data_IF_835650967540
#
_entry.id   IF_835650967540
#
_cell.length_a   1.000
_cell.length_b   1.000
_cell.length_c   1.000
_cell.angle_alpha   90.00
_cell.angle_beta   90.00
_cell.angle_gamma   90.00
#
_symmetry.space_group_name_H-M   'P 1'
#
loop_
_entity.id
_entity.type
_entity.pdbx_description
1 polymer ?
#
# COMPACT_ATOMS: atom_id res chain seq x y z
N UNK A 1 31.39 -25.37 -4.38
CA UNK A 1 29.95 -24.63 -4.67
C UNK A 1 30.45 -24.15 -6.02
N UNK A 2 30.27 -24.81 -7.25
CA UNK A 2 30.94 -24.18 -8.93
C UNK A 2 30.68 -22.61 -8.27
N UNK A 3 29.75 -22.01 -8.35
CA UNK A 3 29.51 -21.05 -8.64
C UNK A 3 30.18 -19.49 -7.49
N UNK A 4 30.60 -19.87 -6.67
CA UNK A 4 31.61 -19.57 -5.31
C UNK A 4 32.39 -19.07 -5.53
N UNK A 5 32.97 -19.41 -7.00
CA UNK A 5 34.40 -19.14 -7.21
C UNK A 5 34.52 -17.39 -7.62
N UNK A 6 35.89 -17.15 -7.31
CA UNK A 6 35.75 -15.73 -7.64
C UNK A 6 36.04 -15.27 -9.18
N UNK A 7 34.73 -14.34 -9.98
CA UNK A 7 34.52 -14.26 -11.24
C UNK A 7 33.17 -14.74 -11.81
N UNK A 8 31.75 -15.56 -10.96
CA UNK A 8 31.04 -15.76 -11.22
C UNK A 8 30.04 -14.69 -10.58
N UNK A 9 29.22 -13.39 -11.33
CA UNK A 9 28.22 -13.22 -10.57
C UNK A 9 27.22 -13.85 -10.24
N UNK A 10 27.04 -14.18 -9.00
CA UNK A 10 25.73 -15.51 -8.53
C UNK A 10 25.07 -14.89 -7.72
N UNK A 11 23.39 -15.50 -7.54
CA UNK A 11 22.61 -14.67 -6.43
C UNK A 11 21.77 -15.85 -6.29
N UNK A 12 21.47 -16.05 -5.14
CA UNK A 12 20.38 -17.01 -4.90
C UNK A 12 18.82 -16.77 -5.17
N UNK A 13 18.24 -17.63 -5.98
CA UNK A 13 16.78 -17.16 -6.38
C UNK A 13 15.51 -17.20 -4.72
N UNK A 14 15.64 -15.85 -4.60
CA UNK A 14 14.77 -15.86 -3.07
C UNK A 14 13.24 -16.02 -3.42
N UNK A 15 12.61 -16.62 -2.55
CA UNK A 15 11.28 -16.67 -2.28
C UNK A 15 10.57 -14.94 -1.66
N UNK A 16 9.30 -15.21 -1.78
CA UNK A 16 8.59 -13.98 -1.45
C UNK A 16 8.78 -13.89 -0.07
N UNK A 17 8.68 -14.90 0.79
CA UNK A 17 8.97 -15.01 2.27
C UNK A 17 10.81 -14.70 2.75
N UNK A 18 11.50 -15.15 1.73
CA UNK A 18 12.92 -14.99 1.99
C UNK A 18 13.17 -13.56 1.83
N UNK A 19 12.94 -12.78 0.83
CA UNK A 19 13.22 -11.45 0.28
C UNK A 19 13.12 -10.31 1.44
N UNK A 20 12.46 -10.44 1.97
CA UNK A 20 12.29 -9.19 3.29
C UNK A 20 13.13 -9.29 4.43
N UNK A 21 13.85 -10.31 4.24
CA UNK A 21 14.83 -10.90 5.71
C UNK A 21 16.43 -11.08 5.09
N UNK A 22 16.66 -10.90 3.50
CA UNK A 22 17.81 -11.13 3.32
C UNK A 22 18.59 -9.40 3.46
N UNK A 23 19.78 -9.44 3.84
CA UNK A 23 20.23 -8.65 4.71
C UNK A 23 21.09 -7.03 3.87
N UNK A 24 20.86 -7.35 2.47
CA UNK A 24 20.92 -5.98 1.57
C UNK A 24 19.33 -5.02 1.95
N UNK A 25 18.07 -5.95 1.41
CA UNK A 25 16.75 -5.60 1.92
C UNK A 25 16.45 -5.04 2.82
N UNK A 26 16.60 -5.50 4.06
CA UNK A 26 16.61 -5.47 5.46
C UNK A 26 17.18 -4.06 5.91
N UNK A 27 18.48 -4.20 5.53
CA UNK A 27 19.41 -2.74 6.06
C UNK A 27 18.64 -1.50 5.19
N UNK A 28 18.20 -1.70 4.21
CA UNK A 28 17.74 -0.65 3.23
C UNK A 28 15.88 -0.33 3.88
N UNK A 29 15.08 -1.31 4.65
CA UNK A 29 13.84 -1.38 4.47
C UNK A 29 12.98 -1.70 2.98
N UNK A 30 13.33 -1.84 1.98
CA UNK A 30 12.98 -2.30 1.16
C UNK A 30 11.24 -2.67 1.12
N UNK A 31 11.06 -3.67 2.04
CA UNK A 31 9.96 -3.77 2.71
C UNK A 31 9.53 -3.43 4.21
N UNK A 32 8.66 -2.91 4.36
CA UNK A 32 7.89 -1.95 5.49
C UNK A 32 6.52 -2.90 5.62
N UNK A 33 6.07 -3.06 7.04
CA UNK A 33 4.84 -3.36 7.35
C UNK A 33 3.74 -2.52 7.59
N UNK A 34 3.04 -3.09 6.75
CA UNK A 34 1.16 -2.14 7.17
C UNK A 34 0.23 -3.32 7.21
N UNK A 35 0.00 -2.98 8.80
CA UNK A 35 -1.43 -3.35 9.14
C UNK A 35 -1.06 -5.21 9.42
N UNK A 36 0.21 -5.45 9.77
CA UNK A 36 1.11 -7.34 9.72
C UNK A 36 1.73 -7.65 8.29
N UNK A 37 1.54 -7.25 7.12
CA UNK A 37 1.79 -7.55 5.75
C UNK A 37 2.71 -6.96 5.31
N UNK A 38 3.91 -7.73 4.82
CA UNK A 38 5.03 -6.74 4.48
C UNK A 38 4.74 -6.87 3.12
N UNK A 39 4.84 -5.07 2.99
CA UNK A 39 4.92 -4.50 1.14
C UNK A 39 5.93 -3.77 0.98
N UNK A 40 6.15 -3.70 -0.34
CA UNK A 40 7.30 -3.20 -0.57
C UNK A 40 7.02 -1.71 -0.56
N UNK A 41 8.37 -0.98 0.00
CA UNK A 41 8.18 0.75 0.15
C UNK A 41 8.61 1.51 -1.03
N UNK A 42 7.72 2.34 -1.10
CA UNK A 42 8.21 3.69 -2.08
C UNK A 42 9.35 3.25 -2.97
N UNK A 43 9.19 3.46 -4.24
CA UNK A 43 10.90 3.13 -5.01
C UNK A 43 10.59 4.43 -6.30
N UNK A 44 11.05 5.14 -6.44
CA UNK A 44 12.92 5.29 -6.30
C UNK A 44 12.72 5.91 -5.05
N UNK A 45 13.90 5.61 -4.69
CA UNK A 45 14.20 6.42 -3.21
C UNK A 45 14.61 7.93 -3.31
N UNK A 46 13.98 8.97 -3.35
CA UNK A 46 14.23 10.19 -3.33
C UNK A 46 15.06 10.94 -2.57
N UNK A 47 16.12 11.72 -3.17
CA UNK A 47 17.08 12.13 -1.63
C UNK A 47 16.27 13.45 -1.03
N UNK A 48 15.83 14.45 -1.66
CA UNK A 48 14.74 15.72 -2.04
C UNK A 48 13.39 15.77 -1.44
N UNK A 49 12.54 14.86 -2.08
CA UNK A 49 11.19 14.92 -1.55
C UNK A 49 10.85 13.37 -1.42
N UNK A 50 10.69 13.35 -0.05
CA UNK A 50 10.09 11.58 0.51
C UNK A 50 8.74 11.34 0.51
N UNK A 51 8.35 9.99 -0.45
CA UNK A 51 6.83 9.78 -0.36
C UNK A 51 6.68 9.67 1.06
N UNK A 52 5.14 10.03 1.47
CA UNK A 52 4.29 9.35 2.91
C UNK A 52 5.01 7.91 2.68
N UNK A 53 4.60 7.24 4.36
CA UNK A 53 4.62 5.83 3.60
C UNK A 53 2.95 5.59 3.95
N UNK A 54 2.32 4.38 2.72
CA UNK A 54 1.52 3.74 2.10
C UNK A 54 0.49 3.45 3.65
N UNK A 55 -1.06 3.72 3.13
CA UNK A 55 -1.49 3.36 4.59
C UNK A 55 -1.98 1.72 3.61
N UNK A 56 -2.93 1.14 4.78
CA UNK A 56 -3.47 0.10 4.05
C UNK A 56 -4.76 0.74 2.98
N UNK A 57 -5.08 0.05 2.15
CA UNK A 57 -6.21 -0.55 1.04
C UNK A 57 -7.16 0.11 1.92
N UNK A 58 -7.83 1.13 1.05
CA UNK A 58 -9.54 1.47 1.36
C UNK A 58 -10.64 0.31 1.16
N UNK A 59 -11.72 0.14 2.16
CA UNK A 59 -12.51 -0.63 1.89
C UNK A 59 -13.23 -0.10 0.51
N UNK A 60 -14.54 -0.74 -0.06
CA UNK A 60 -15.36 0.06 -0.89
C UNK A 60 -16.52 0.93 0.12
N UNK A 61 -16.35 2.06 -0.59
CA UNK A 61 -17.58 3.35 0.68
C UNK A 61 -16.73 3.60 1.75
N UNK A 62 -15.20 3.74 1.93
CA UNK A 62 -14.27 4.19 3.05
C UNK A 62 -14.63 5.93 2.72
N UNK A 63 -14.66 6.36 1.49
CA UNK A 63 -14.55 7.41 0.89
C UNK A 63 -15.55 8.23 0.61
N UNK A 64 -16.77 7.41 0.75
CA UNK A 64 -17.97 7.96 -0.41
C UNK A 64 -18.79 9.10 0.40
N UNK A 65 -18.78 9.34 2.00
CA UNK A 65 -19.24 10.25 2.20
C UNK A 65 -18.29 11.49 2.32
N UNK A 66 -17.24 11.87 2.28
CA UNK A 66 -16.28 12.58 1.96
C UNK A 66 -16.49 13.07 0.17
N UNK A 67 -16.63 11.92 -0.37
CA UNK A 67 -16.01 12.33 -1.53
C UNK A 67 -17.26 12.79 -2.93
N UNK A 68 -18.57 12.60 -2.16
CA UNK A 68 -19.87 12.85 -2.86
C UNK A 68 -20.18 14.56 -2.72
N UNK A 69 -19.55 15.53 -1.43
CA UNK A 69 -19.87 17.19 -1.71
C UNK A 69 -17.99 17.47 -2.34
N UNK A 70 -17.29 16.90 -2.50
CA UNK A 70 -16.02 17.20 -3.32
C UNK A 70 -16.39 17.24 -5.04
N UNK A 71 -17.20 15.81 -5.45
CA UNK A 71 -17.77 16.26 -6.58
C UNK A 71 -18.83 17.38 -6.83
N UNK A 72 -19.27 18.22 -5.69
CA UNK A 72 -20.18 18.85 -6.09
C UNK A 72 -21.49 18.73 -5.78
N UNK A 73 -21.68 17.39 -5.51
CA UNK A 73 -23.35 17.30 -4.93
C UNK A 73 -23.85 17.30 -3.61
N UNK A 74 -25.04 18.25 -3.88
CA UNK A 74 -25.77 18.44 -2.61
C UNK A 74 -26.09 17.77 -1.31
N UNK A 75 -26.71 18.42 -0.13
CA UNK A 75 -26.74 17.28 0.86
C UNK A 75 -28.35 16.52 0.26
N UNK A 76 -29.76 17.38 -0.18
CA UNK A 76 -30.13 16.15 -0.25
C UNK A 76 -30.24 15.20 -1.43
N UNK A 77 -29.59 15.15 -2.63
CA UNK A 77 -29.14 14.25 -3.05
C UNK A 77 -27.98 12.95 -3.01
N UNK A 78 -27.64 13.95 -1.99
CA UNK A 78 -26.41 12.60 -1.38
C UNK A 78 -27.48 11.90 0.01
N UNK A 79 -28.24 12.30 0.54
CA UNK A 79 -29.01 11.59 1.33
C UNK A 79 -30.15 10.67 0.47
N UNK A 80 -30.85 11.22 -0.87
CA UNK A 80 -31.91 10.20 -1.25
C UNK A 80 -30.56 9.15 -2.11
N UNK A 81 -29.17 9.26 -2.17
CA UNK A 81 -28.52 8.10 -2.89
C UNK A 81 -28.00 6.83 -1.83
N UNK A 82 -27.94 7.60 -0.32
CA UNK A 82 -28.05 6.86 0.74
C UNK A 82 -29.42 5.65 1.01
N UNK A 83 -30.52 6.55 0.78
CA UNK A 83 -32.31 6.42 0.93
C UNK A 83 -32.54 5.48 0.31
N UNK A 84 -31.66 5.62 -1.36
CA UNK A 84 -32.06 4.09 -2.36
C UNK A 84 -31.20 3.28 -2.48
N UNK A 85 -30.01 2.81 -1.51
CA UNK A 85 -28.96 2.08 -1.41
C UNK A 85 -27.89 2.19 -2.89
N UNK A 86 -27.63 3.64 -3.83
CA UNK A 86 -27.27 3.09 -5.00
C UNK A 86 -26.23 3.55 -4.19
N UNK A 87 -25.93 4.34 -3.16
CA UNK A 87 -23.85 4.76 -2.84
C UNK A 87 -23.99 3.64 -1.12
N UNK A 88 -22.70 3.78 -0.42
CA UNK A 88 -22.95 2.97 0.55
C UNK A 88 -21.65 3.42 1.29
N UNK A 89 -21.60 3.66 2.53
CA UNK A 89 -20.86 4.16 3.25
C UNK A 89 -20.11 2.64 4.55
N UNK A 90 -19.00 2.25 4.06
CA UNK A 90 -17.88 1.59 4.49
C UNK A 90 -18.47 1.30 6.41
N UNK A 91 -18.29 0.12 7.10
CA UNK A 91 -18.77 0.09 8.01
C UNK A 91 -17.65 -0.02 8.96
N UNK A 92 -16.65 0.60 8.30
CA UNK A 92 -14.86 0.08 9.49
C UNK A 92 -15.62 1.05 10.68
N UNK A 93 -15.39 0.48 11.71
CA UNK A 93 -14.60 1.04 12.76
C UNK A 93 -13.30 1.14 12.53
N UNK A 94 -13.10 2.55 12.83
CA UNK A 94 -11.19 3.35 12.74
C UNK A 94 -10.88 3.24 14.37
#
# INVERSE_FOLDING_TARGET
>A
MLLATTGCCATPVLSLTEAPGHPHLAARNTFIDIDGIPHPAPAPRFSRTRPATPSSPSLPGDDTRALLPEMGLDTETIAELFDSGVVAQSKRRR
#
